data_IF_736026595063
#
_entry.id   IF_736026595063
#
_cell.length_a   1.000
_cell.length_b   1.000
_cell.length_c   1.000
_cell.angle_alpha   90.00
_cell.angle_beta   90.00
_cell.angle_gamma   90.00
#
_symmetry.space_group_name_H-M   'P 1'
#
loop_
_entity.id
_entity.type
_entity.pdbx_description
1 polymer ?
#
# COMPACT_ATOMS: atom_id res chain seq x y z
N UNK A 1 -24.16 -15.83 1.28
CA UNK A 1 -25.16 -16.65 1.90
C UNK A 1 -25.06 -15.44 3.53
N UNK A 2 -25.87 -14.86 4.38
CA UNK A 2 -25.96 -13.64 5.68
C UNK A 2 -25.09 -14.53 6.85
N UNK A 3 -24.26 -13.76 7.42
CA UNK A 3 -23.81 -13.94 8.74
C UNK A 3 -25.11 -13.79 9.60
N UNK A 4 -25.53 -15.04 10.62
CA UNK A 4 -26.67 -15.09 11.82
C UNK A 4 -25.76 -14.53 12.79
N UNK A 5 -24.30 -14.18 13.00
CA UNK A 5 -23.82 -13.03 14.20
C UNK A 5 -24.00 -11.49 13.97
N UNK A 6 -23.31 -11.58 12.27
CA UNK A 6 -23.33 -9.95 12.17
C UNK A 6 -24.12 -9.39 10.83
N UNK A 7 -25.17 -9.65 10.35
CA UNK A 7 -25.90 -9.75 9.48
C UNK A 7 -25.44 -9.39 8.03
N UNK A 8 -24.20 -9.36 7.67
CA UNK A 8 -23.05 -8.97 6.30
C UNK A 8 -23.96 -10.23 5.54
N UNK A 9 -23.80 -10.24 4.51
CA UNK A 9 -24.25 -10.99 3.19
C UNK A 9 -22.45 -11.14 2.90
N UNK A 10 -22.27 -12.40 2.31
CA UNK A 10 -20.56 -12.67 1.83
C UNK A 10 -20.90 -13.81 0.94
N UNK A 11 -20.08 -14.01 0.04
CA UNK A 11 -19.95 -15.47 -0.50
C UNK A 11 -20.03 -16.63 -0.02
N UNK A 12 -20.42 -17.63 0.29
CA UNK A 12 -20.39 -18.80 0.50
C UNK A 12 -18.80 -20.07 0.52
N UNK A 13 -18.25 -19.06 -0.05
CA UNK A 13 -16.91 -19.90 -0.40
C UNK A 13 -15.93 -19.60 0.52
N UNK A 14 -16.08 -18.43 1.52
CA UNK A 14 -15.37 -18.73 2.71
C UNK A 14 -15.37 -19.37 4.10
N UNK A 15 -14.67 -19.60 4.52
CA UNK A 15 -14.58 -20.61 6.09
C UNK A 15 -15.00 -19.92 6.94
N UNK A 16 -15.34 -18.89 7.04
CA UNK A 16 -15.29 -17.82 8.33
C UNK A 16 -15.80 -16.28 8.14
N UNK A 17 -16.61 -15.50 8.38
CA UNK A 17 -17.11 -14.25 8.46
C UNK A 17 -16.16 -13.05 7.89
N UNK A 18 -15.87 -12.20 7.39
CA UNK A 18 -14.75 -11.91 7.15
C UNK A 18 -15.09 -10.71 7.90
N UNK A 19 -16.19 -10.34 8.58
CA UNK A 19 -16.29 -9.36 9.27
C UNK A 19 -16.47 -9.91 10.66
N UNK A 20 -16.81 -10.92 11.53
CA UNK A 20 -16.67 -10.72 12.74
C UNK A 20 -16.20 -12.39 12.44
N UNK A 21 -15.32 -12.80 11.88
CA UNK A 21 -14.66 -14.19 11.99
C UNK A 21 -15.17 -15.27 12.68
N UNK A 22 -16.56 -15.30 12.54
CA UNK A 22 -17.48 -16.43 13.01
C UNK A 22 -17.01 -17.53 11.67
N UNK A 23 -16.91 -18.82 12.41
CA UNK A 23 -17.01 -19.76 11.73
C UNK A 23 -18.56 -19.91 10.80
N UNK A 24 -18.34 -20.67 10.10
CA UNK A 24 -19.72 -20.85 9.30
C UNK A 24 -20.72 -21.99 9.50
N UNK A 25 -19.63 -22.91 10.23
CA UNK A 25 -20.12 -23.62 10.54
C UNK A 25 -20.77 -23.64 12.02
N UNK A 26 -22.16 -24.09 12.39
CA UNK A 26 -22.89 -24.18 13.14
C UNK A 26 -21.89 -25.29 14.54
N UNK A 27 -21.12 -24.09 14.72
CA UNK A 27 -20.78 -25.19 16.20
C UNK A 27 -21.27 -24.75 17.30
N UNK A 28 -22.25 -25.91 17.55
CA UNK A 28 -23.19 -26.23 19.04
C UNK A 28 -22.18 -26.15 20.51
N UNK A 29 -22.30 -24.87 20.69
CA UNK A 29 -21.43 -24.73 22.25
C UNK A 29 -21.32 -25.84 22.93
N UNK A 30 -20.22 -26.33 22.55
CA UNK A 30 -19.83 -27.91 23.30
C UNK A 30 -19.65 -27.11 24.63
N UNK A 31 -20.57 -27.06 25.74
CA UNK A 31 -20.97 -27.24 26.97
C UNK A 31 -19.94 -28.25 27.55
N UNK A 32 -19.00 -28.11 28.42
CA UNK A 32 -18.43 -28.80 29.25
C UNK A 32 -19.56 -30.21 29.87
N UNK A 33 -19.02 -31.37 30.28
CA UNK A 33 -19.91 -32.24 30.53
C UNK A 33 -19.64 -32.27 32.18
N UNK A 34 -21.00 -33.09 33.31
CA UNK A 34 -20.79 -32.47 34.56
C UNK A 34 -19.28 -32.88 34.76
N UNK A 35 -18.85 -34.35 34.49
CA UNK A 35 -18.43 -34.93 35.14
C UNK A 35 -16.83 -34.08 34.76
N UNK A 36 -16.80 -33.33 33.30
CA UNK A 36 -15.39 -32.70 32.93
C UNK A 36 -15.31 -31.10 33.66
N UNK A 37 -16.38 -30.67 34.16
CA UNK A 37 -16.81 -29.61 35.13
C UNK A 37 -16.45 -29.32 36.04
N UNK A 38 -16.87 -30.65 36.99
CA UNK A 38 -16.20 -30.57 38.30
C UNK A 38 -14.85 -31.54 38.35
N UNK A 39 -14.19 -31.63 37.18
CA UNK A 39 -12.70 -32.21 37.19
C UNK A 39 -11.91 -30.96 36.68
N UNK A 40 -12.34 -29.56 36.18
CA UNK A 40 -11.64 -28.67 36.19
C UNK A 40 -10.80 -28.28 37.38
N UNK A 41 -9.30 -28.34 36.99
CA UNK A 41 -8.38 -27.66 37.88
C UNK A 41 -8.30 -26.49 37.73
N UNK A 42 -8.50 -25.50 38.41
CA UNK A 42 -8.61 -23.61 38.47
C UNK A 42 -7.28 -23.34 38.28
N UNK A 43 -6.38 -23.24 37.38
CA UNK A 43 -5.60 -23.04 37.43
C UNK A 43 -5.10 -21.43 37.75
N UNK A 44 -4.66 -20.50 38.66
CA UNK A 44 -5.06 -19.14 38.51
C UNK A 44 -3.35 -19.14 37.97
N UNK A 45 -3.40 -17.50 37.66
CA UNK A 45 -2.17 -17.39 36.92
C UNK A 45 -0.91 -17.20 38.00
N UNK A 46 -1.18 -16.79 39.12
CA UNK A 46 0.03 -17.22 39.89
C UNK A 46 0.81 -18.71 40.40
N UNK A 47 -0.31 -19.85 40.12
CA UNK A 47 0.01 -21.03 40.08
C UNK A 47 0.66 -21.88 38.52
N UNK A 48 1.53 -21.02 38.30
CA UNK A 48 2.39 -21.31 36.87
C UNK A 48 3.36 -21.83 37.69
N UNK A 49 3.85 -23.56 37.02
CA UNK A 49 4.86 -24.63 37.79
C UNK A 49 5.83 -23.92 37.05
N UNK A 50 7.26 -23.69 37.39
CA UNK A 50 8.77 -22.97 37.42
C UNK A 50 8.94 -23.68 35.67
N UNK A 51 8.16 -23.14 34.77
CA UNK A 51 8.71 -23.21 33.42
C UNK A 51 8.96 -21.66 32.71
N UNK A 52 10.12 -22.02 32.74
CA UNK A 52 11.30 -20.88 31.84
C UNK A 52 10.62 -20.22 30.33
N UNK A 53 9.15 -20.48 30.59
CA UNK A 53 8.46 -20.81 29.23
C UNK A 53 7.88 -19.12 28.82
N UNK A 54 7.19 -18.19 29.97
CA UNK A 54 6.91 -17.22 30.17
C UNK A 54 7.50 -16.01 30.64
N UNK A 55 8.47 -15.35 29.29
CA UNK A 55 9.08 -13.98 29.52
C UNK A 55 8.27 -13.11 29.88
N UNK A 56 7.94 -12.65 31.06
CA UNK A 56 7.11 -11.15 31.43
C UNK A 56 7.76 -10.46 30.58
N UNK A 57 7.85 -10.05 29.06
CA UNK A 57 8.37 -8.54 28.63
C UNK A 57 7.71 -7.31 29.41
N UNK A 58 9.23 -6.75 29.47
CA UNK A 58 9.19 -5.37 30.23
C UNK A 58 9.37 -4.06 29.08
N UNK A 59 8.39 -2.77 29.37
CA UNK A 59 8.43 -1.83 28.24
C UNK A 59 9.98 -1.56 27.81
N UNK A 60 10.69 -1.82 28.36
CA UNK A 60 12.36 -1.77 28.04
C UNK A 60 12.52 -3.23 26.98
N UNK A 61 12.48 -4.46 27.03
CA UNK A 61 12.25 -5.40 26.06
C UNK A 61 11.45 -5.02 24.92
N UNK A 62 10.33 -4.40 24.96
CA UNK A 62 9.39 -3.88 23.65
C UNK A 62 10.14 -3.02 22.84
N UNK A 63 10.83 -1.83 23.64
CA UNK A 63 11.57 -0.86 22.89
C UNK A 63 12.49 -1.54 21.93
N UNK A 64 13.66 -2.36 23.08
CA UNK A 64 14.91 -3.27 22.48
C UNK A 64 14.51 -3.58 21.30
N UNK A 65 13.29 -4.92 20.63
CA UNK A 65 12.64 -5.60 19.92
C UNK A 65 12.21 -4.48 18.60
N UNK A 66 11.30 -3.37 18.99
CA UNK A 66 11.57 -2.05 17.91
C UNK A 66 12.56 -1.89 17.78
N UNK A 67 14.09 -1.53 18.30
CA UNK A 67 14.91 -1.16 17.93
C UNK A 67 15.78 -2.32 17.02
N UNK A 68 15.27 -3.58 17.02
CA UNK A 68 16.13 -4.68 16.13
C UNK A 68 15.35 -4.42 15.10
N UNK A 69 14.08 -4.08 14.71
CA UNK A 69 13.30 -3.98 13.61
C UNK A 69 13.43 -2.47 12.92
N UNK A 70 13.92 -1.75 13.70
CA UNK A 70 14.17 -0.63 12.99
C UNK A 70 15.34 -0.83 11.60
N UNK A 71 15.92 -1.20 11.69
CA UNK A 71 17.26 -1.76 10.52
C UNK A 71 16.44 -2.32 8.95
N UNK A 72 15.67 -3.27 9.35
CA UNK A 72 14.45 -3.90 7.90
C UNK A 72 13.85 -2.93 7.67
N UNK A 73 12.93 -1.95 8.64
CA UNK A 73 12.30 -0.91 7.80
C UNK A 73 12.85 0.41 7.60
N UNK A 74 14.00 0.69 7.78
CA UNK A 74 14.66 2.13 7.02
C UNK A 74 15.75 1.12 6.01
N UNK A 75 15.96 0.11 5.59
CA UNK A 75 16.27 -0.71 4.45
C UNK A 75 15.06 -0.51 3.58
N UNK A 76 13.82 -0.95 3.63
CA UNK A 76 12.68 -1.04 3.28
C UNK A 76 12.50 0.53 2.64
N UNK A 77 13.10 1.88 3.53
CA UNK A 77 11.91 3.05 3.20
C UNK A 77 13.48 3.40 2.57
N UNK A 78 14.04 3.38 2.91
CA UNK A 78 15.42 3.57 1.80
C UNK A 78 15.29 3.16 0.08
N UNK A 79 15.04 1.75 0.09
CA UNK A 79 14.93 1.03 -0.99
C UNK A 79 13.80 1.96 -1.94
N UNK A 80 12.50 2.26 -1.45
CA UNK A 80 11.61 2.83 -1.50
C UNK A 80 11.71 4.10 -2.56
N UNK A 81 12.38 5.33 -1.22
CA UNK A 81 12.82 6.36 -1.92
C UNK A 81 14.55 6.21 -3.04
N UNK A 82 14.53 5.37 -2.89
CA UNK A 82 15.87 5.18 -3.71
C UNK A 82 15.40 5.13 -5.62
N UNK A 83 13.87 3.62 -5.27
CA UNK A 83 13.24 3.98 -6.30
C UNK A 83 12.89 5.29 -7.11
N UNK A 84 12.00 5.97 -6.23
CA UNK A 84 10.86 6.85 -6.17
C UNK A 84 12.27 8.52 -6.80
N UNK A 85 13.02 8.58 -5.83
CA UNK A 85 14.36 9.28 -6.87
C UNK A 85 15.27 9.06 -8.30
N UNK A 86 15.45 7.81 -8.45
CA UNK A 86 15.70 7.28 -9.93
C UNK A 86 14.70 7.49 -10.89
N UNK A 87 13.32 7.56 -10.66
CA UNK A 87 12.34 7.88 -11.85
C UNK A 87 12.37 9.41 -11.89
N UNK A 88 12.20 9.88 -10.24
CA UNK A 88 12.44 11.02 -10.74
C UNK A 88 13.44 12.15 -11.43
N UNK A 89 14.94 11.51 -10.99
CA UNK A 89 15.90 11.83 -11.87
C UNK A 89 15.51 11.75 -13.37
N UNK A 90 15.47 10.32 -13.58
CA UNK A 90 15.05 9.93 -15.46
C UNK A 90 14.18 10.97 -15.23
N UNK A 91 13.00 11.18 -15.03
CA UNK A 91 12.24 11.95 -15.73
C UNK A 91 13.00 13.64 -16.15
N UNK A 92 13.65 13.72 -15.02
CA UNK A 92 14.33 15.45 -15.36
C UNK A 92 15.22 15.53 -16.49
N UNK A 93 15.63 13.89 -16.49
CA UNK A 93 16.82 13.90 -17.30
C UNK A 93 15.93 13.81 -18.83
N UNK A 94 14.63 13.14 -19.12
CA UNK A 94 14.10 13.21 -20.06
C UNK A 94 13.58 14.00 -20.94
N UNK A 95 12.78 15.33 -19.50
CA UNK A 95 12.54 16.34 -20.11
C UNK A 95 13.54 17.73 -20.76
N UNK A 96 14.98 17.25 -19.89
CA UNK A 96 15.85 18.02 -20.24
C UNK A 96 16.32 18.19 -21.72
N UNK A 97 16.05 16.84 -22.00
CA UNK A 97 16.49 16.44 -23.31
C UNK A 97 15.56 16.64 -24.36
N UNK A 98 14.21 16.46 -23.71
CA UNK A 98 13.07 16.45 -25.12
C UNK A 98 12.95 18.06 -25.03
N UNK A 99 12.93 19.10 -24.37
CA UNK A 99 12.78 20.20 -24.28
C UNK A 99 13.41 20.89 -25.46
N UNK A 100 14.87 20.82 -25.70
CA UNK A 100 15.22 21.40 -27.06
C UNK A 100 15.40 21.07 -28.03
N UNK A 101 14.85 19.61 -27.92
CA UNK A 101 14.58 18.99 -29.48
C UNK A 101 13.28 19.23 -29.63
N UNK A 102 12.32 19.76 -29.09
CA UNK A 102 11.11 20.15 -29.20
C UNK A 102 11.36 21.49 -29.98
N UNK A 103 11.80 22.44 -28.99
CA UNK A 103 11.98 23.73 -29.02
C UNK A 103 12.93 23.91 -30.64
N UNK A 104 13.91 23.20 -30.80
CA UNK A 104 14.65 23.48 -32.24
C UNK A 104 13.72 23.05 -32.99
N UNK A 105 12.49 21.73 -33.10
CA UNK A 105 11.91 21.54 -34.55
C UNK A 105 10.86 22.43 -34.02
N UNK A 106 10.06 23.17 -33.72
CA UNK A 106 8.64 23.82 -33.18
C UNK A 106 8.73 24.95 -33.71
N UNK A 107 10.15 25.84 -33.52
CA UNK A 107 10.55 27.27 -33.42
C UNK A 107 10.42 27.73 -35.28
N UNK A 108 11.28 26.57 -35.49
CA UNK A 108 11.44 27.08 -37.28
C UNK A 108 10.16 26.72 -38.11
N UNK A 109 9.77 25.72 -37.79
CA UNK A 109 8.27 25.42 -38.25
C UNK A 109 7.37 26.69 -38.09
N UNK A 110 7.31 27.33 -36.78
CA UNK A 110 6.07 28.29 -36.51
C UNK A 110 6.64 29.31 -37.40
N UNK A 111 8.34 29.85 -37.32
CA UNK A 111 8.91 30.99 -37.80
C UNK A 111 8.36 30.80 -39.58
N UNK A 112 8.43 29.34 -39.95
CA UNK A 112 8.31 29.42 -41.37
C UNK A 112 7.00 29.89 -41.69
N UNK A 113 5.98 29.27 -41.09
CA UNK A 113 4.50 29.65 -41.81
C UNK A 113 4.20 31.31 -41.21
N UNK A 114 4.63 31.77 -40.16
CA UNK A 114 4.50 33.12 -40.35
C UNK A 114 5.39 33.78 -41.13
N UNK A 115 6.65 33.50 -41.83
CA UNK A 115 6.88 34.12 -43.08
C UNK A 115 5.78 34.03 -44.24
N UNK A 116 5.77 32.56 -44.40
CA UNK A 116 4.91 32.05 -45.60
C UNK A 116 3.63 32.86 -45.14
N UNK A 117 2.59 33.25 -44.05
CA UNK A 117 1.51 33.83 -44.18
C UNK A 117 1.69 35.53 -44.69
N UNK A 118 2.81 36.05 -43.90
CA UNK A 118 3.40 37.52 -44.53
C UNK A 118 3.36 37.77 -45.96
N UNK A 119 4.05 36.37 -46.72
CA UNK A 119 4.23 36.88 -48.19
C UNK A 119 3.44 36.39 -48.79
N UNK A 120 2.15 35.76 -48.55
CA UNK A 120 0.57 35.82 -48.79
C UNK A 120 -0.12 36.90 -48.36
N UNK A 121 0.01 37.51 -47.35
CA UNK A 121 -0.75 38.98 -46.82
C UNK A 121 0.14 40.44 -47.79
N UNK A 122 1.43 40.43 -48.08
CA UNK A 122 2.10 41.16 -48.81
C UNK A 122 1.34 41.26 -50.19
N UNK A 123 1.27 39.64 -50.73
CA UNK A 123 1.29 39.50 -52.41
C UNK A 123 -0.36 39.66 -52.78
N UNK A 124 -1.51 39.62 -51.41
CA UNK A 124 -2.70 39.99 -51.27
C UNK A 124 -2.74 41.39 -51.16
N UNK A 125 -2.05 42.19 -50.44
CA UNK A 125 -1.72 43.42 -50.49
C UNK A 125 -1.78 44.07 -51.86
N UNK A 126 -0.51 43.93 -52.22
CA UNK A 126 -0.05 43.97 -53.72
C UNK A 126 -1.08 44.05 -54.83
N UNK A 127 -2.23 43.03 -54.83
CA UNK A 127 -3.29 42.73 -55.32
C UNK A 127 -2.64 41.95 -56.32
N UNK A 128 -1.82 40.95 -56.51
CA UNK A 128 -1.65 39.81 -57.10
C UNK A 128 -2.33 39.17 -56.78
N UNK A 129 -3.79 39.00 -57.09
CA UNK A 129 -4.61 37.27 -57.25
C UNK A 129 -5.34 37.99 -58.28
#
# INVERSE_FOLDING_TARGET
MICSHCGLEYPDHLAECPNCHTPNDDIAAEVLTEDERDAFEGVTIDQVPDSDTYRVMDQDDLKQAQEEAKPFRLRVLNFLLGHLGLVAAGLIIFLVLLIPVFLSLMLPFVGYFIIIAAIFFVLRLIGLH
#
